data_IF_925434192324
#
_entry.id   IF_925434192324
#
_cell.length_a   1.000
_cell.length_b   1.000
_cell.length_c   1.000
_cell.angle_alpha   90.00
_cell.angle_beta   90.00
_cell.angle_gamma   90.00
#
_symmetry.space_group_name_H-M   'P 1'
#
loop_
_entity.id
_entity.type
_entity.pdbx_description
1 polymer ?
#
# COMPACT_ATOMS: atom_id res chain seq x y z
N UNK A 1 56.15 25.79 42.56
CA UNK A 1 57.55 24.73 42.67
C UNK A 1 56.65 23.28 42.17
N UNK A 2 56.83 22.79 41.34
CA UNK A 2 56.26 21.58 41.05
C UNK A 2 57.13 20.30 41.39
N UNK A 3 55.85 19.39 42.21
CA UNK A 3 56.62 17.72 42.22
C UNK A 3 55.39 17.17 41.72
N UNK A 4 55.70 16.32 40.73
CA UNK A 4 55.01 15.01 40.38
C UNK A 4 55.05 13.50 41.11
N UNK A 5 54.23 13.19 41.42
CA UNK A 5 54.56 11.24 41.45
C UNK A 5 53.90 10.46 40.44
N UNK A 6 54.71 9.39 40.33
CA UNK A 6 54.99 8.61 39.55
C UNK A 6 54.03 7.43 39.38
N UNK A 7 53.96 6.61 38.16
CA UNK A 7 53.47 5.37 37.35
C UNK A 7 53.51 4.41 38.61
N UNK A 8 52.23 3.24 38.81
CA UNK A 8 52.34 1.65 38.33
C UNK A 8 51.66 1.10 37.37
N UNK A 9 52.04 0.13 36.46
CA UNK A 9 51.39 -0.20 35.58
C UNK A 9 51.44 -1.86 36.12
N UNK A 10 50.90 -2.56 35.89
CA UNK A 10 50.40 -4.13 36.07
C UNK A 10 49.50 -4.62 35.09
N UNK A 11 50.55 -5.26 34.09
CA UNK A 11 50.31 -6.48 33.13
C UNK A 11 50.17 -7.62 34.02
N UNK A 12 49.33 -8.96 33.51
CA UNK A 12 49.28 -10.32 33.65
C UNK A 12 48.34 -11.25 32.21
N UNK A 13 49.24 -11.73 32.04
CA UNK A 13 48.92 -13.11 30.64
C UNK A 13 49.54 -13.87 31.29
N UNK A 14 48.47 -14.76 30.96
CA UNK A 14 48.64 -16.74 31.15
C UNK A 14 47.50 -17.25 30.67
N UNK A 15 47.29 -18.01 29.60
CA UNK A 15 47.98 -18.61 28.70
C UNK A 15 47.55 -19.97 29.07
N UNK A 16 46.97 -20.62 27.32
CA UNK A 16 46.25 -21.52 26.72
C UNK A 16 46.39 -23.03 27.19
N UNK A 17 45.42 -23.84 27.42
CA UNK A 17 45.43 -25.53 27.16
C UNK A 17 44.08 -25.79 26.00
N UNK A 18 44.47 -26.74 25.10
CA UNK A 18 44.48 -27.16 23.73
C UNK A 18 43.73 -28.36 23.52
N UNK A 19 42.92 -29.45 23.06
CA UNK A 19 42.34 -30.59 22.50
C UNK A 19 41.22 -30.57 22.06
N UNK A 20 40.48 -31.01 20.81
CA UNK A 20 40.63 -32.49 20.65
C UNK A 20 40.18 -32.62 18.94
N UNK A 21 40.33 -33.29 18.35
CA UNK A 21 40.88 -33.97 16.76
C UNK A 21 39.13 -34.22 16.68
N UNK A 22 39.51 -34.49 15.18
CA UNK A 22 38.43 -36.02 14.55
C UNK A 22 38.19 -35.28 12.56
N UNK A 23 38.08 -36.03 11.76
CA UNK A 23 38.97 -37.05 11.06
C UNK A 23 38.39 -37.06 10.01
N UNK A 24 39.54 -37.59 8.52
CA UNK A 24 39.06 -37.31 7.54
C UNK A 24 38.85 -39.20 7.41
N UNK A 25 37.64 -38.90 6.33
CA UNK A 25 37.34 -39.95 5.15
C UNK A 25 37.18 -39.64 3.93
N UNK A 26 37.70 -40.32 2.94
CA UNK A 26 37.65 -39.64 1.57
C UNK A 26 36.53 -41.28 0.75
N UNK A 27 36.03 -40.75 -0.37
CA UNK A 27 35.88 -41.47 -1.46
C UNK A 27 35.42 -40.82 -2.46
N UNK A 28 35.97 -41.38 -3.52
CA UNK A 28 35.60 -40.78 -4.89
C UNK A 28 34.27 -40.72 -5.75
N UNK A 29 33.69 -40.33 -6.21
CA UNK A 29 32.67 -40.34 -7.06
C UNK A 29 31.82 -39.37 -7.80
N UNK A 30 32.49 -39.40 -9.73
CA UNK A 30 32.28 -38.58 -10.15
C UNK A 30 30.93 -38.64 -10.63
N UNK A 31 29.74 -37.93 -10.70
CA UNK A 31 28.83 -38.17 -11.72
C UNK A 31 27.74 -36.70 -12.06
N UNK A 32 27.85 -36.39 -13.19
CA UNK A 32 27.09 -35.50 -13.81
C UNK A 32 25.76 -35.86 -13.71
N UNK A 33 24.68 -34.64 -13.42
CA UNK A 33 23.35 -34.56 -13.54
C UNK A 33 22.83 -33.67 -13.43
N UNK A 34 22.60 -32.67 -14.50
CA UNK A 34 21.30 -31.46 -14.42
C UNK A 34 20.27 -32.06 -13.66
N UNK A 35 19.81 -31.43 -12.78
CA UNK A 35 18.50 -30.98 -12.07
C UNK A 35 17.37 -30.13 -12.63
N UNK A 36 16.87 -30.13 -13.55
CA UNK A 36 15.38 -29.65 -13.76
C UNK A 36 14.60 -29.55 -12.40
N UNK A 37 13.98 -28.32 -12.84
CA UNK A 37 12.59 -27.82 -12.08
C UNK A 37 11.52 -28.97 -11.77
N UNK A 38 11.18 -29.14 -10.33
CA UNK A 38 10.21 -30.81 -10.58
C UNK A 38 9.14 -29.70 -10.49
N UNK A 39 7.71 -29.43 -11.08
CA UNK A 39 6.41 -28.64 -10.34
C UNK A 39 5.99 -29.17 -9.77
N UNK A 40 5.54 -28.88 -8.20
CA UNK A 40 4.48 -29.27 -7.22
C UNK A 40 3.03 -29.45 -7.94
N UNK A 41 2.58 -30.45 -7.91
CA UNK A 41 0.98 -30.84 -8.28
C UNK A 41 0.09 -30.00 -7.80
N UNK A 42 -1.02 -29.14 -8.53
CA UNK A 42 -2.03 -29.07 -7.97
C UNK A 42 -2.96 -29.93 -7.65
N UNK A 43 -3.39 -30.49 -6.45
CA UNK A 43 -4.44 -30.68 -5.79
C UNK A 43 -5.76 -30.97 -6.00
N UNK A 44 -6.36 -31.04 -6.93
CA UNK A 44 -8.20 -31.19 -7.01
C UNK A 44 -9.13 -31.16 -6.16
N UNK A 45 -9.64 -30.50 -5.47
CA UNK A 45 -10.72 -30.79 -4.29
C UNK A 45 -12.33 -30.74 -5.48
N UNK A 46 -12.95 -31.87 -5.00
CA UNK A 46 -14.26 -31.95 -5.27
C UNK A 46 -15.01 -30.57 -4.49
N UNK A 47 -15.96 -29.96 -5.44
CA UNK A 47 -16.96 -29.07 -5.09
C UNK A 47 -18.16 -29.47 -4.52
N UNK A 48 -17.57 -29.89 -2.84
CA UNK A 48 -18.75 -29.70 -1.97
C UNK A 48 -19.35 -28.22 -1.55
N UNK A 49 -20.78 -28.26 -1.52
CA UNK A 49 -21.29 -26.43 -1.04
C UNK A 49 -21.05 -26.48 0.44
N UNK A 50 -20.57 -25.58 0.99
CA UNK A 50 -20.68 -25.68 2.12
C UNK A 50 -21.58 -25.20 3.26
N UNK A 51 -21.78 -26.09 4.09
CA UNK A 51 -23.31 -26.71 5.03
C UNK A 51 -22.96 -24.99 6.16
N UNK A 52 -24.19 -24.68 6.43
CA UNK A 52 -24.52 -24.18 7.62
C UNK A 52 -23.56 -24.72 8.78
N UNK A 53 -23.03 -23.69 9.50
CA UNK A 53 -21.77 -24.17 10.38
C UNK A 53 -20.58 -24.69 10.32
N UNK A 54 -20.06 -24.29 9.04
CA UNK A 54 -18.87 -25.36 8.38
C UNK A 54 -17.95 -24.13 8.43
N UNK A 55 -16.65 -24.07 8.37
CA UNK A 55 -15.62 -23.55 8.76
C UNK A 55 -14.65 -23.90 7.68
N UNK A 56 -14.57 -23.50 6.16
CA UNK A 56 -13.99 -24.04 5.04
C UNK A 56 -13.48 -22.76 4.41
N UNK A 57 -12.57 -23.60 3.47
CA UNK A 57 -12.16 -22.33 2.83
C UNK A 57 -13.11 -21.88 1.36
N UNK A 58 -13.85 -22.65 1.14
CA UNK A 58 -15.49 -22.85 0.38
C UNK A 58 -16.00 -21.58 1.03
N UNK A 59 -16.13 -21.60 2.33
CA UNK A 59 -16.76 -20.56 3.00
C UNK A 59 -16.00 -19.03 3.07
N UNK A 60 -15.12 -19.23 2.56
CA UNK A 60 -14.28 -17.71 2.62
C UNK A 60 -14.37 -17.42 1.21
N UNK A 61 -14.16 -17.86 0.29
CA UNK A 61 -14.74 -18.05 -1.01
C UNK A 61 -16.09 -17.55 -1.28
N UNK A 62 -17.15 -18.00 -0.67
CA UNK A 62 -18.67 -17.28 -0.50
C UNK A 62 -18.87 -16.38 0.17
N UNK A 63 -17.89 -15.98 1.10
CA UNK A 63 -18.23 -14.16 1.65
C UNK A 63 -17.14 -13.51 1.06
N UNK A 64 -16.16 -13.95 -0.14
CA UNK A 64 -15.44 -13.00 -0.73
C UNK A 64 -16.27 -12.76 -1.92
N UNK A 65 -16.98 -13.95 -2.37
CA UNK A 65 -18.01 -13.58 -3.51
C UNK A 65 -19.25 -12.72 -3.16
N UNK A 66 -19.85 -12.83 -2.17
CA UNK A 66 -20.64 -11.95 -0.92
C UNK A 66 -20.48 -10.01 -1.22
N UNK A 67 -18.89 -10.19 -0.51
CA UNK A 67 -18.40 -8.67 -0.80
C UNK A 67 -18.11 -8.29 -2.28
N UNK A 68 -17.83 -8.98 -2.78
CA UNK A 68 -17.79 -8.75 -4.64
C UNK A 68 -18.95 -8.23 -5.13
N UNK A 69 -20.08 -8.89 -4.72
CA UNK A 69 -21.11 -8.15 -5.46
C UNK A 69 -21.83 -7.45 -4.19
N UNK A 70 -20.99 -6.26 -3.70
CA UNK A 70 -21.28 -5.56 -3.08
C UNK A 70 -22.46 -5.46 -1.87
N UNK A 71 -22.13 -6.65 -1.24
CA UNK A 71 -22.83 -7.34 0.33
C UNK A 71 -21.65 -6.62 1.48
N UNK A 72 -22.60 -6.44 2.36
CA UNK A 72 -21.38 -6.26 3.93
C UNK A 72 -21.78 -7.23 4.38
N UNK A 73 -20.52 -7.78 4.75
CA UNK A 73 -20.36 -8.94 5.92
C UNK A 73 -20.17 -8.44 7.60
N UNK A 74 -20.64 -8.66 8.04
CA UNK A 74 -20.61 -8.17 9.36
C UNK A 74 -19.84 -9.19 10.31
N UNK A 75 -18.35 -8.50 10.67
CA UNK A 75 -17.22 -9.42 10.84
C UNK A 75 -15.99 -9.83 9.72
N UNK A 76 -16.31 -9.49 8.44
CA UNK A 76 -15.62 -9.76 7.38
C UNK A 76 -15.28 -11.40 6.97
N UNK A 77 -14.54 -11.46 5.98
CA UNK A 77 -14.09 -13.05 5.76
C UNK A 77 -13.52 -13.77 6.69
N UNK A 78 -13.86 -14.49 7.85
CA UNK A 78 -13.74 -15.21 8.12
C UNK A 78 -13.31 -17.04 8.34
N UNK A 79 -14.19 -17.37 7.11
CA UNK A 79 -14.54 -18.37 6.54
C UNK A 79 -15.29 -19.71 7.62
N UNK A 80 -16.31 -18.59 8.52
CA UNK A 80 -17.02 -19.47 9.36
C UNK A 80 -18.17 -19.21 8.66
N UNK A 81 -19.31 -20.27 8.44
CA UNK A 81 -20.59 -20.13 7.83
C UNK A 81 -21.68 -20.14 9.03
N UNK A 82 -21.30 -18.72 9.62
CA UNK A 82 -22.59 -18.10 10.84
C UNK A 82 -23.40 -17.24 10.50
N UNK A 83 -24.20 -17.65 11.53
CA UNK A 83 -25.40 -17.48 11.36
C UNK A 83 -26.09 -15.81 10.48
N UNK A 84 -24.75 -14.47 10.68
CA UNK A 84 -24.69 -13.50 10.26
C UNK A 84 -24.25 -13.76 8.65
N UNK A 85 -23.43 -14.44 8.38
CA UNK A 85 -23.20 -15.25 7.21
C UNK A 85 -24.27 -15.25 6.31
N UNK A 86 -24.71 -16.07 7.19
CA UNK A 86 -26.50 -16.59 6.57
C UNK A 86 -27.44 -15.25 6.25
N UNK A 87 -27.73 -14.66 7.63
CA UNK A 87 -28.29 -13.21 7.11
C UNK A 87 -28.26 -12.83 5.53
N UNK A 88 -26.97 -12.88 5.29
CA UNK A 88 -26.20 -11.75 4.37
C UNK A 88 -26.94 -12.40 3.25
N UNK A 89 -26.35 -13.97 3.28
CA UNK A 89 -26.83 -14.50 2.23
C UNK A 89 -28.32 -14.50 1.34
N UNK A 90 -29.13 -14.40 2.88
CA UNK A 90 -30.56 -14.71 2.42
C UNK A 90 -30.95 -12.94 1.82
N UNK A 91 -30.10 -12.02 2.30
CA UNK A 91 -30.37 -10.54 1.09
C UNK A 91 -30.00 -10.89 -0.32
N UNK A 92 -28.68 -11.45 -0.27
CA UNK A 92 -27.98 -11.95 -1.63
C UNK A 92 -29.35 -12.44 -2.30
N UNK A 93 -29.93 -13.53 -1.86
CA UNK A 93 -30.99 -14.07 -2.79
C UNK A 93 -31.92 -13.35 -3.11
N UNK A 94 -32.16 -12.21 -2.13
CA UNK A 94 -33.34 -11.84 -2.26
C UNK A 94 -33.30 -10.68 -3.12
N UNK A 95 -32.23 -9.88 -3.47
CA UNK A 95 -31.92 -9.13 -4.44
C UNK A 95 -31.56 -9.90 -5.90
N UNK A 96 -31.53 -10.79 -6.21
CA UNK A 96 -31.03 -11.36 -7.09
C UNK A 96 -32.13 -12.36 -7.29
N UNK A 97 -33.20 -12.22 -6.93
CA UNK A 97 -34.81 -12.91 -7.26
C UNK A 97 -34.37 -14.51 -7.10
N UNK A 98 -33.72 -15.28 -5.98
CA UNK A 98 -34.00 -16.56 -5.71
C UNK A 98 -34.74 -16.59 -4.06
N UNK A 99 -34.84 -17.61 -4.10
CA UNK A 99 -35.70 -17.88 -2.48
C UNK A 99 -34.65 -17.73 -1.62
N UNK A 100 -35.13 -17.03 -0.41
CA UNK A 100 -34.08 -16.72 0.35
C UNK A 100 -33.82 -17.90 1.57
N UNK A 101 -33.52 -18.98 1.60
CA UNK A 101 -33.24 -19.88 2.01
C UNK A 101 -32.04 -19.68 3.02
N UNK A 102 -31.18 -18.71 2.62
CA UNK A 102 -29.85 -18.50 3.31
C UNK A 102 -28.86 -19.53 3.38
N UNK A 103 -28.91 -20.76 2.39
CA UNK A 103 -28.17 -22.07 2.23
C UNK A 103 -27.52 -21.52 0.67
N UNK A 104 -26.48 -21.87 1.11
CA UNK A 104 -25.42 -22.29 -0.04
C UNK A 104 -26.10 -22.97 -1.94
N UNK A 105 -26.82 -23.04 -2.08
CA UNK A 105 -27.58 -23.75 -3.09
C UNK A 105 -26.93 -24.22 -4.51
N UNK A 106 -26.53 -24.85 -5.09
CA UNK A 106 -26.01 -24.79 -6.54
C UNK A 106 -26.49 -23.88 -7.57
N UNK A 107 -27.61 -23.21 -7.27
CA UNK A 107 -28.23 -22.16 -8.04
C UNK A 107 -27.50 -20.72 -7.56
N UNK A 108 -27.49 -20.67 -6.21
CA UNK A 108 -26.89 -19.43 -5.96
C UNK A 108 -25.16 -19.49 -5.79
N UNK A 109 -24.81 -20.30 -5.70
CA UNK A 109 -23.58 -20.90 -6.00
C UNK A 109 -23.08 -20.53 -7.54
N UNK A 110 -24.00 -20.63 -8.03
CA UNK A 110 -23.77 -20.04 -9.90
C UNK A 110 -23.69 -19.26 -10.09
N UNK A 111 -24.20 -18.34 -9.27
CA UNK A 111 -24.56 -17.24 -9.34
C UNK A 111 -23.74 -16.15 -8.47
N UNK A 112 -23.27 -16.80 -7.52
CA UNK A 112 -22.01 -16.12 -7.22
C UNK A 112 -20.44 -16.49 -7.75
N UNK A 113 -20.90 -17.09 -8.89
CA UNK A 113 -19.89 -17.73 -9.69
C UNK A 113 -18.44 -18.36 -8.88
N UNK A 114 -19.33 -19.19 -8.19
CA UNK A 114 -18.45 -20.30 -7.20
C UNK A 114 -18.51 -21.73 -7.97
N UNK A 115 -19.05 -21.62 -9.07
CA UNK A 115 -19.12 -23.15 -9.91
C UNK A 115 -18.79 -22.85 -11.12
N UNK A 116 -17.61 -22.26 -11.40
CA UNK A 116 -16.68 -23.26 -13.13
C UNK A 116 -15.49 -23.75 -12.65
N UNK A 117 -14.75 -25.12 -13.61
CA UNK A 117 -15.23 -26.00 -14.09
C UNK A 117 -14.83 -27.42 -14.18
N UNK A 118 -15.56 -27.92 -14.85
CA UNK A 118 -15.71 -29.43 -14.47
C UNK A 118 -14.53 -29.65 -15.62
N UNK A 119 -13.28 -30.85 -15.05
CA UNK A 119 -12.35 -31.57 -15.37
C UNK A 119 -12.97 -32.36 -16.96
N UNK A 120 -12.86 -31.97 -18.05
CA UNK A 120 -13.57 -32.64 -19.33
C UNK A 120 -12.50 -33.85 -19.19
N UNK A 121 -12.74 -34.95 -19.07
CA UNK A 121 -12.13 -36.63 -19.30
C UNK A 121 -12.02 -37.12 -20.61
N UNK A 122 -10.80 -36.70 -21.34
CA UNK A 122 -10.56 -37.38 -22.77
C UNK A 122 -11.38 -38.23 -23.26
N UNK A 123 -12.10 -38.16 -23.94
CA UNK A 123 -12.90 -39.40 -25.33
C UNK A 123 -11.29 -39.77 -25.98
N UNK A 124 -11.45 -41.04 -25.99
CA UNK A 124 -10.97 -42.16 -26.97
C UNK A 124 -11.16 -41.99 -28.64
N UNK A 125 -10.37 -41.69 -29.34
CA UNK A 125 -10.36 -41.64 -31.35
C UNK A 125 -11.59 -43.27 -31.56
N UNK A 126 -12.42 -42.45 -32.25
CA UNK A 126 -12.52 -43.42 -33.80
C UNK A 126 -13.45 -42.05 -34.46
N UNK A 127 -13.82 -42.43 -35.66
CA UNK A 127 -13.33 -41.47 -37.41
C UNK A 127 -14.72 -41.06 -37.24
N UNK A 128 -15.63 -40.05 -37.68
CA UNK A 128 -16.65 -39.68 -38.63
C UNK A 128 -16.57 -38.22 -39.19
N UNK A 129 -17.46 -38.20 -40.28
CA UNK A 129 -17.19 -37.39 -41.60
C UNK A 129 -16.45 -35.83 -42.25
N UNK A 130 -16.23 -35.83 -43.09
CA UNK A 130 -15.90 -33.95 -43.86
C UNK A 130 -17.24 -33.30 -43.49
N UNK A 131 -16.85 -32.16 -43.65
CA UNK A 131 -17.58 -30.81 -42.93
C UNK A 131 -18.89 -30.00 -43.80
N UNK A 132 -20.34 -30.13 -43.09
CA UNK A 132 -20.79 -28.99 -43.86
C UNK A 132 -20.73 -27.93 -42.88
N UNK A 133 -20.84 -26.57 -43.74
CA UNK A 133 -20.57 -25.28 -43.16
C UNK A 133 -21.58 -24.91 -41.91
N UNK A 134 -21.32 -24.57 -41.21
CA UNK A 134 -22.26 -23.96 -40.07
C UNK A 134 -22.02 -22.72 -40.38
N UNK A 135 -22.79 -21.41 -40.38
CA UNK A 135 -22.84 -20.25 -40.60
C UNK A 135 -21.87 -19.48 -39.21
N UNK A 136 -21.39 -18.59 -39.74
CA UNK A 136 -20.20 -18.07 -38.83
C UNK A 136 -20.96 -17.10 -37.29
N UNK A 137 -20.89 -17.40 -36.35
CA UNK A 137 -21.42 -16.75 -35.16
C UNK A 137 -21.17 -15.24 -35.15
N UNK A 138 -22.30 -15.05 -35.46
CA UNK A 138 -22.33 -13.09 -35.38
C UNK A 138 -21.50 -12.54 -33.55
N UNK A 139 -20.21 -11.61 -33.89
CA UNK A 139 -19.70 -11.64 -32.70
C UNK A 139 -21.18 -10.98 -32.14
N UNK A 140 -20.83 -11.13 -30.88
CA UNK A 140 -21.33 -10.34 -30.02
C UNK A 140 -20.24 -9.59 -29.73
N UNK A 141 -20.63 -8.08 -29.95
CA UNK A 141 -20.02 -6.89 -29.31
C UNK A 141 -19.10 -7.16 -27.70
N UNK A 142 -17.88 -7.08 -28.14
CA UNK A 142 -17.31 -7.18 -26.42
C UNK A 142 -18.08 -6.21 -25.66
N UNK A 143 -18.47 -5.95 -23.96
CA UNK A 143 -18.89 -5.44 -23.32
C UNK A 143 -17.43 -4.18 -23.08
N UNK A 144 -17.99 -2.50 -24.13
CA UNK A 144 -17.04 -1.53 -23.62
C UNK A 144 -16.18 -1.47 -22.44
N UNK A 145 -15.12 -1.31 -22.54
CA UNK A 145 -14.10 -1.44 -21.72
C UNK A 145 -14.66 -0.01 -20.53
N UNK A 146 -14.75 -1.17 -19.19
CA UNK A 146 -15.40 0.19 -18.28
C UNK A 146 -13.99 0.75 -18.25
N UNK A 147 -14.40 2.27 -18.16
CA UNK A 147 -13.63 3.93 -18.01
C UNK A 147 -13.00 3.60 -16.53
N UNK A 148 -11.62 2.77 -16.62
CA UNK A 148 -10.87 2.73 -15.44
C UNK A 148 -9.69 4.20 -15.25
N UNK A 149 -9.98 4.68 -14.63
CA UNK A 149 -8.71 6.03 -13.95
C UNK A 149 -7.66 5.28 -13.03
N UNK A 150 -6.67 5.84 -13.79
CA UNK A 150 -5.43 5.87 -13.24
C UNK A 150 -4.92 7.15 -12.87
N UNK A 151 -3.66 7.78 -11.93
CA UNK A 151 -3.44 8.81 -11.38
C UNK A 151 -2.98 9.72 -12.59
N UNK A 152 -2.33 8.59 -14.02
CA UNK A 152 -1.88 9.92 -15.01
C UNK A 152 -3.15 9.69 -15.66
N UNK A 153 -4.07 9.40 -15.74
CA UNK A 153 -5.31 9.66 -16.75
C UNK A 153 -6.19 10.06 -16.19
N UNK A 154 -6.41 11.15 -14.97
CA UNK A 154 -7.76 12.16 -14.26
C UNK A 154 -7.91 12.79 -15.69
N UNK A 155 -9.19 13.39 -15.55
CA UNK A 155 -10.08 14.25 -16.28
C UNK A 155 -9.28 15.89 -16.16
N UNK A 156 -8.68 16.22 -16.90
CA UNK A 156 -7.82 17.84 -16.84
C UNK A 156 -9.15 18.45 -17.53
N UNK A 157 -8.70 20.22 -16.89
CA UNK A 157 -9.85 21.58 -17.25
C UNK A 157 -9.33 20.71 -18.66
N UNK A 158 -10.94 21.42 -19.51
CA UNK A 158 -11.09 21.85 -21.16
C UNK A 158 -11.17 19.84 -21.90
N UNK A 159 -10.79 18.53 -20.84
CA UNK A 159 -10.86 17.41 -21.63
C UNK A 159 -12.74 17.21 -21.68
N UNK A 160 -12.82 16.24 -23.19
CA UNK A 160 -14.19 16.25 -23.12
C UNK A 160 -14.13 14.26 -23.41
N UNK A 161 -15.27 14.19 -23.17
CA UNK A 161 -15.21 12.70 -23.11
C UNK A 161 -16.04 11.78 -22.38
N UNK A 162 -16.01 10.72 -21.82
CA UNK A 162 -16.48 9.59 -21.50
C UNK A 162 -15.80 9.60 -19.51
N UNK A 163 -15.12 9.93 -19.83
CA UNK A 163 -13.99 9.98 -18.69
C UNK A 163 -14.49 11.28 -18.00
N UNK A 164 -15.02 12.34 -18.37
CA UNK A 164 -15.27 13.20 -17.43
C UNK A 164 -17.25 12.99 -17.33
N UNK A 165 -18.36 12.22 -18.24
CA UNK A 165 -18.76 12.06 -18.01
C UNK A 165 -19.16 11.40 -17.04
N UNK A 166 -17.95 10.29 -16.64
CA UNK A 166 -18.14 9.67 -15.28
C UNK A 166 -17.86 10.25 -14.01
N UNK A 167 -16.82 11.07 -14.48
CA UNK A 167 -16.05 12.39 -13.25
C UNK A 167 -17.62 12.85 -12.61
N UNK A 168 -18.62 13.63 -13.56
CA UNK A 168 -19.39 14.26 -13.50
C UNK A 168 -20.69 13.32 -12.80
N UNK A 169 -20.46 12.30 -13.36
CA UNK A 169 -21.92 11.29 -12.64
C UNK A 169 -20.98 11.06 -10.61
N UNK A 170 -19.83 11.15 -10.56
CA UNK A 170 -19.35 10.42 -9.63
C UNK A 170 -19.34 11.61 -8.36
N UNK A 171 -19.56 13.22 -8.91
CA UNK A 171 -20.17 14.19 -8.23
C UNK A 171 -21.29 14.33 -7.66
N UNK A 172 -21.81 13.91 -9.13
CA UNK A 172 -23.49 14.20 -8.48
C UNK A 172 -24.02 12.76 -7.38
N UNK A 173 -23.20 11.70 -7.38
CA UNK A 173 -23.36 10.40 -6.71
C UNK A 173 -22.89 10.98 -5.09
N UNK A 174 -22.07 11.92 -4.90
CA UNK A 174 -20.95 12.39 -4.37
C UNK A 174 -22.30 13.34 -3.28
N UNK A 175 -23.48 13.73 -4.04
CA UNK A 175 -24.18 14.64 -3.85
C UNK A 175 -23.79 15.98 -4.13
N UNK A 176 -23.12 16.42 -5.41
CA UNK A 176 -22.45 17.68 -5.89
C UNK A 176 -23.25 18.16 -7.07
N UNK A 177 -24.02 19.16 -6.82
CA UNK A 177 -24.68 20.07 -7.90
C UNK A 177 -23.53 20.36 -9.16
N UNK A 178 -23.89 19.23 -10.24
CA UNK A 178 -22.75 20.22 -11.33
C UNK A 178 -23.97 20.78 -12.00
N UNK A 179 -23.65 22.13 -12.50
CA UNK A 179 -24.33 23.08 -13.58
C UNK A 179 -24.52 22.10 -14.83
N UNK A 180 -25.40 21.82 -15.54
CA UNK A 180 -25.35 21.09 -16.63
C UNK A 180 -25.57 19.82 -16.94
N UNK A 181 -25.30 18.98 -15.71
CA UNK A 181 -25.59 17.51 -15.61
C UNK A 181 -23.96 16.99 -16.05
N UNK A 182 -24.22 16.00 -16.32
CA UNK A 182 -22.89 15.05 -16.76
C UNK A 182 -23.12 15.14 -18.55
N UNK A 183 -22.44 16.28 -19.12
CA UNK A 183 -22.45 16.44 -20.56
C UNK A 183 -21.09 16.16 -20.97
N UNK A 184 -20.25 15.63 -19.99
CA UNK A 184 -18.59 14.80 -20.38
C UNK A 184 -17.93 15.94 -21.07
N UNK A 185 -18.30 17.06 -20.78
CA UNK A 185 -17.27 18.66 -20.91
C UNK A 185 -16.62 18.91 -19.26
N UNK A 186 -15.60 19.07 -19.77
CA UNK A 186 -14.98 19.81 -18.20
C UNK A 186 -15.18 21.19 -18.62
N UNK A 187 -16.13 21.54 -18.37
CA UNK A 187 -16.21 23.17 -18.57
C UNK A 187 -15.80 23.69 -17.03
N UNK A 188 -16.22 25.29 -17.03
CA UNK A 188 -16.56 26.20 -15.86
C UNK A 188 -17.11 25.34 -14.67
N UNK A 189 -18.30 25.03 -15.54
CA UNK A 189 -19.54 24.39 -14.10
C UNK A 189 -18.64 23.13 -13.28
N UNK A 190 -18.19 22.14 -14.13
CA UNK A 190 -17.64 20.40 -13.45
C UNK A 190 -16.16 21.40 -12.85
N UNK A 191 -15.69 22.09 -13.36
CA UNK A 191 -14.38 23.14 -11.80
C UNK A 191 -15.40 23.34 -10.84
N UNK A 192 -15.93 24.10 -10.82
CA UNK A 192 -16.58 25.14 -9.56
C UNK A 192 -17.42 23.66 -8.68
N UNK A 193 -18.14 22.71 -9.15
CA UNK A 193 -18.89 21.91 -8.86
C UNK A 193 -17.65 20.69 -7.51
N UNK A 194 -16.51 20.23 -8.97
CA UNK A 194 -15.48 19.53 -7.96
C UNK A 194 -14.97 20.79 -7.22
N UNK A 195 -14.53 22.02 -7.19
CA UNK A 195 -13.88 23.07 -6.22
C UNK A 195 -14.68 23.03 -4.86
N UNK A 196 -16.36 23.05 -5.05
CA UNK A 196 -16.99 22.77 -4.07
C UNK A 196 -17.15 21.39 -2.75
N UNK A 197 -16.89 20.08 -3.78
CA UNK A 197 -16.83 18.86 -3.19
C UNK A 197 -15.55 18.58 -2.65
N UNK A 198 -14.44 19.45 -3.17
CA UNK A 198 -12.99 19.68 -2.82
C UNK A 198 -13.38 20.65 -0.80
N UNK A 199 -13.92 21.90 -0.87
CA UNK A 199 -14.54 22.32 0.24
C UNK A 199 -14.80 21.60 1.04
N UNK A 200 -15.67 21.01 0.97
CA UNK A 200 -16.85 19.99 1.45
C UNK A 200 -15.94 18.54 2.10
N UNK A 201 -14.84 17.88 1.28
CA UNK A 201 -13.91 17.65 2.07
C UNK A 201 -13.11 17.65 2.94
N UNK A 202 -12.83 19.08 2.94
CA UNK A 202 -11.52 19.87 3.36
C UNK A 202 -10.13 19.43 2.36
N UNK A 203 -10.51 19.40 1.11
CA UNK A 203 -9.19 19.38 0.54
C UNK A 203 -9.23 20.81 -0.11
N UNK A 204 -8.01 20.75 -0.92
CA UNK A 204 -7.54 22.22 -0.92
C UNK A 204 -8.39 22.29 -2.43
N UNK A 205 -9.13 23.43 -2.45
CA UNK A 205 -9.83 24.05 -3.91
C UNK A 205 -9.52 24.25 -4.94
N UNK A 206 -8.70 23.23 -5.37
CA UNK A 206 -8.00 23.37 -7.01
C UNK A 206 -8.99 23.72 -7.89
N UNK A 207 -10.06 22.70 -7.84
CA UNK A 207 -11.04 22.80 -9.28
C UNK A 207 -10.36 21.74 -10.26
N UNK A 208 -9.25 21.19 -9.88
CA UNK A 208 -8.89 19.93 -10.75
C UNK A 208 -9.35 18.92 -9.83
N UNK A 209 -9.45 17.28 -10.42
CA UNK A 209 -9.48 16.14 -10.18
C UNK A 209 -7.84 15.48 -9.70
N UNK A 210 -7.42 16.28 -8.53
CA UNK A 210 -6.28 15.44 -7.71
C UNK A 210 -6.47 14.24 -7.49
N UNK A 211 -5.67 13.51 -7.09
CA UNK A 211 -5.88 12.02 -6.49
C UNK A 211 -6.25 11.92 -5.50
N UNK A 212 -6.47 12.78 -4.35
CA UNK A 212 -7.58 12.20 -3.03
C UNK A 212 -8.57 12.88 -3.85
N UNK A 213 -8.86 14.27 -4.48
CA UNK A 213 -10.43 14.19 -5.12
C UNK A 213 -10.89 12.80 -5.39
N UNK A 214 -10.11 12.31 -6.66
CA UNK A 214 -10.93 11.07 -7.75
C UNK A 214 -10.85 10.13 -6.35
N UNK A 215 -9.86 9.61 -5.20
CA UNK A 215 -10.56 8.35 -4.68
C UNK A 215 -11.16 9.31 -3.58
N UNK A 216 -11.87 10.28 -2.89
CA UNK A 216 -12.54 10.54 -2.65
C UNK A 216 -13.89 10.72 -3.51
N UNK A 217 -14.09 10.87 -4.79
CA UNK A 217 -15.16 10.37 -5.38
C UNK A 217 -15.03 8.80 -5.89
N UNK A 218 -14.48 7.91 -5.52
CA UNK A 218 -14.46 6.61 -5.80
C UNK A 218 -13.97 6.28 -7.41
N UNK A 219 -13.30 7.78 -8.16
CA UNK A 219 -12.77 7.35 -8.77
C UNK A 219 -11.32 6.64 -9.06
N UNK A 220 -10.68 6.53 -7.69
CA UNK A 220 -9.93 5.61 -7.79
C UNK A 220 -10.05 4.90 -6.51
N UNK A 221 -9.45 3.39 -6.71
CA UNK A 221 -9.57 2.79 -5.19
C UNK A 221 -8.82 3.57 -4.25
N UNK A 222 -9.31 3.35 -2.83
CA UNK A 222 -8.43 3.56 -1.93
C UNK A 222 -7.31 3.21 -1.68
N UNK A 223 -5.65 3.58 -2.04
CA UNK A 223 -4.51 3.09 -1.49
C UNK A 223 -4.84 2.30 0.11
N UNK A 224 -4.53 0.80 -0.46
CA UNK A 224 -4.49 0.06 1.21
C UNK A 224 -2.84 0.38 1.56
N UNK A 225 -2.83 1.16 2.83
CA UNK A 225 -1.48 1.44 3.62
C UNK A 225 -0.60 0.18 3.89
N UNK A 226 0.56 0.33 3.20
CA UNK A 226 0.88 -1.32 3.82
C UNK A 226 1.92 -1.02 5.17
N UNK A 227 1.97 0.25 5.17
CA UNK A 227 2.72 1.14 6.47
C UNK A 227 2.05 2.06 6.91
N UNK A 228 1.63 2.06 8.04
CA UNK A 228 1.06 2.78 9.18
C UNK A 228 2.09 3.76 9.83
N UNK A 229 1.63 5.00 10.61
CA UNK A 229 3.11 5.81 11.37
C UNK A 229 1.92 6.06 12.05
N UNK A 230 2.58 5.89 14.02
CA UNK A 230 1.53 6.37 14.73
C UNK A 230 1.54 8.04 14.55
N UNK A 231 2.11 8.83 14.59
CA UNK A 231 2.57 10.47 15.26
C UNK A 231 2.73 10.76 13.92
N UNK A 232 2.69 12.31 13.46
CA UNK A 232 2.94 12.82 12.52
C UNK A 232 4.38 13.44 13.12
N UNK A 233 5.30 13.52 12.05
CA UNK A 233 6.92 14.02 12.08
C UNK A 233 7.05 15.24 12.23
N UNK A 234 6.07 16.05 12.25
CA UNK A 234 6.63 17.82 12.61
C UNK A 234 5.64 18.51 12.59
N UNK A 235 5.47 18.79 14.37
CA UNK A 235 4.80 19.77 14.93
C UNK A 235 5.32 21.24 15.34
N UNK A 236 4.24 22.10 15.38
CA UNK A 236 2.89 22.35 15.17
C UNK A 236 2.37 23.32 13.76
N UNK A 237 3.47 23.71 13.09
CA UNK A 237 2.86 24.39 11.78
C UNK A 237 3.85 23.94 10.79
N UNK A 238 3.22 23.31 9.82
CA UNK A 238 3.93 22.86 8.78
C UNK A 238 3.07 22.55 7.20
N UNK A 239 3.66 22.48 6.69
CA UNK A 239 3.06 22.45 4.95
C UNK A 239 3.47 21.08 3.87
N UNK A 240 2.91 20.65 3.39
CA UNK A 240 3.56 19.58 2.66
C UNK A 240 2.37 19.10 1.24
N UNK A 241 3.03 18.49 0.27
CA UNK A 241 2.18 18.14 -1.31
C UNK A 241 2.74 16.59 -1.39
N UNK A 242 2.43 16.81 -2.33
CA UNK A 242 2.78 14.83 -2.85
C UNK A 242 3.61 15.32 -4.08
N UNK A 243 5.15 15.36 -3.77
CA UNK A 243 6.25 15.30 -4.39
C UNK A 243 7.08 13.92 -4.85
N UNK A 244 6.28 12.98 -4.55
CA UNK A 244 6.83 11.41 -5.39
C UNK A 244 7.03 11.55 -6.61
N UNK A 245 8.23 11.22 -6.71
CA UNK A 245 9.22 11.21 -8.35
C UNK A 245 9.03 12.27 -8.85
N UNK A 246 8.72 13.55 -8.37
CA UNK A 246 9.69 14.67 -8.85
C UNK A 246 11.21 14.66 -9.66
N UNK A 247 11.06 15.49 -10.43
CA UNK A 247 12.43 15.41 -10.71
C UNK A 247 13.37 15.77 -9.76
N UNK A 248 14.55 15.94 -9.61
CA UNK A 248 15.68 16.31 -8.83
C UNK A 248 16.79 17.09 -9.63
N UNK A 249 17.97 17.69 -9.35
CA UNK A 249 19.02 17.93 -9.76
C UNK A 249 19.65 16.23 -10.38
N UNK A 250 20.26 16.38 -11.42
CA UNK A 250 21.17 15.39 -11.83
C UNK A 250 20.10 13.65 -11.97
N UNK A 251 19.59 14.75 -12.22
CA UNK A 251 18.29 13.16 -13.07
C UNK A 251 17.54 12.11 -11.62
N UNK A 252 18.01 12.81 -10.67
CA UNK A 252 17.38 11.76 -8.85
C UNK A 252 15.42 12.51 -9.26
N UNK A 253 15.19 11.13 -9.31
CA UNK A 253 13.91 11.02 -8.39
C UNK A 253 13.80 11.54 -7.04
N UNK A 254 12.70 11.72 -6.57
CA UNK A 254 12.23 12.30 -4.95
C UNK A 254 11.71 11.18 -4.19
N UNK A 255 12.13 10.80 -3.84
CA UNK A 255 11.68 9.51 -2.98
C UNK A 255 11.67 9.63 -1.60
N UNK A 256 10.54 10.49 -1.48
CA UNK A 256 9.78 11.26 -0.19
C UNK A 256 9.13 12.02 0.00
N UNK A 257 8.80 12.78 0.82
CA UNK A 257 7.64 13.81 1.07
C UNK A 257 8.71 15.27 1.57
N UNK A 258 8.68 15.89 0.90
CA UNK A 258 9.16 17.23 1.96
C UNK A 258 8.00 18.04 2.83
N UNK A 259 8.27 18.14 3.90
CA UNK A 259 7.58 18.98 5.06
C UNK A 259 8.20 20.24 5.44
N UNK A 260 7.12 21.38 4.80
CA UNK A 260 7.96 22.84 4.90
C UNK A 260 7.43 23.02 6.62
N UNK A 261 8.69 23.59 7.57
CA UNK A 261 8.37 23.70 8.50
C UNK A 261 9.72 24.88 8.86
N UNK A 262 9.53 25.88 9.88
CA UNK A 262 10.26 26.61 10.43
C UNK A 262 11.53 25.73 10.99
N UNK A 263 12.87 26.26 10.63
CA UNK A 263 13.91 25.89 11.52
C UNK A 263 14.14 25.72 12.68
N UNK A 264 14.52 24.44 13.45
CA UNK A 264 14.42 23.76 14.66
C UNK A 264 12.58 23.81 15.36
N UNK A 265 12.33 23.37 14.48
CA UNK A 265 10.86 23.02 14.75
C UNK A 265 11.03 21.29 15.06
N UNK A 266 10.81 20.93 16.27
CA UNK A 266 10.53 19.72 16.55
C UNK A 266 10.39 18.49 15.20
N UNK A 267 11.28 17.82 15.56
CA UNK A 267 11.26 16.55 14.65
C UNK A 267 11.11 15.19 15.35
N UNK A 268 9.68 14.29 15.81
CA UNK A 268 9.27 13.45 16.48
C UNK A 268 9.53 11.99 16.17
N UNK A 269 10.00 10.91 16.65
CA UNK A 269 9.34 9.67 16.18
C UNK A 269 8.10 9.04 15.38
N UNK A 270 8.15 8.69 14.72
CA UNK A 270 6.63 8.36 13.95
C UNK A 270 6.43 7.17 14.22
N UNK A 271 7.05 6.14 14.97
CA UNK A 271 6.65 5.07 15.44
C UNK A 271 7.74 4.62 17.00
N UNK A 272 6.93 3.72 17.47
CA UNK A 272 8.27 3.14 18.50
C UNK A 272 9.49 1.97 17.37
N UNK A 273 10.40 1.94 17.76
CA UNK A 273 11.67 1.32 17.43
C UNK A 273 12.73 1.97 18.14
N UNK A 274 13.91 1.64 17.35
CA UNK A 274 15.41 1.88 17.03
C UNK A 274 16.13 3.06 16.08
N UNK A 275 16.75 4.12 16.93
CA UNK A 275 17.66 4.76 15.57
C UNK A 275 18.70 4.01 15.26
N UNK A 276 18.94 3.41 13.79
CA UNK A 276 19.73 2.37 13.37
C UNK A 276 20.59 3.16 12.38
N UNK A 277 20.58 4.62 12.14
CA UNK A 277 21.96 5.15 11.93
C UNK A 277 21.46 6.93 12.27
N UNK A 278 22.71 7.50 12.28
CA UNK A 278 22.62 8.69 12.32
C UNK A 278 23.67 9.44 11.14
N UNK A 279 23.33 10.63 10.31
CA UNK A 279 24.08 11.15 9.52
C UNK A 279 24.56 12.44 9.92
N UNK A 280 25.65 12.85 9.37
CA UNK A 280 26.33 13.99 10.08
C UNK A 280 26.50 15.03 8.25
N UNK A 281 26.46 15.88 8.19
CA UNK A 281 26.28 16.59 6.91
C UNK A 281 27.39 16.82 6.61
N UNK A 282 28.51 16.77 7.36
CA UNK A 282 29.99 17.64 7.01
C UNK A 282 30.62 15.68 5.64
N UNK A 283 29.69 14.99 5.56
CA UNK A 283 29.94 13.68 5.28
C UNK A 283 28.85 13.19 3.89
N UNK A 284 27.60 13.81 4.58
CA UNK A 284 26.44 13.05 3.48
C UNK A 284 25.77 14.66 3.12
N UNK A 285 26.92 14.94 1.81
CA UNK A 285 26.31 16.36 1.26
C UNK A 285 25.06 16.24 0.95
N UNK A 286 24.16 15.51 0.66
CA UNK A 286 22.98 15.34 -0.06
C UNK A 286 21.81 15.38 0.61
N UNK A 287 22.06 14.83 2.17
CA UNK A 287 20.95 14.59 3.09
C UNK A 287 21.34 15.71 4.32
N UNK A 288 22.22 15.96 4.76
CA UNK A 288 23.00 16.65 5.46
C UNK A 288 22.82 16.10 6.48
N UNK A 289 22.53 16.43 8.10
CA UNK A 289 22.71 15.58 8.91
C UNK A 289 20.88 14.97 8.68
N UNK A 290 20.73 13.50 9.47
CA UNK A 290 19.58 12.93 9.28
C UNK A 290 19.53 11.67 10.33
N UNK A 291 18.54 11.30 10.30
CA UNK A 291 18.25 9.63 11.26
C UNK A 291 17.66 8.50 10.69
N UNK A 292 18.06 7.50 10.72
CA UNK A 292 17.18 6.41 10.44
C UNK A 292 16.48 5.61 11.38
N UNK A 293 14.91 5.81 11.85
CA UNK A 293 14.32 5.20 12.72
C UNK A 293 13.81 4.06 11.50
N UNK A 294 14.14 2.75 12.39
CA UNK A 294 13.79 1.69 12.42
C UNK A 294 12.82 0.54 13.39
N UNK A 295 11.29 0.22 12.70
CA UNK A 295 10.23 -0.17 13.55
C UNK A 295 10.56 -1.92 13.72
N UNK A 296 10.33 -2.15 14.57
CA UNK A 296 10.10 -3.75 14.79
C UNK A 296 9.81 -4.90 13.65
N UNK A 297 9.02 -4.47 12.33
CA UNK A 297 9.16 -5.63 11.70
C UNK A 297 9.80 -4.70 10.26
N UNK A 298 10.92 -4.39 10.56
CA UNK A 298 12.28 -4.20 9.99
C UNK A 298 11.87 -2.75 8.90
N UNK A 299 10.35 -2.16 8.86
CA UNK A 299 10.37 -0.93 8.39
C UNK A 299 10.89 0.54 8.63
N UNK A 300 12.19 0.94 7.72
CA UNK A 300 12.72 2.32 8.55
C UNK A 300 11.62 3.16 7.88
N UNK A 301 11.78 4.59 8.56
CA UNK A 301 12.12 5.97 8.47
C UNK A 301 13.14 6.86 8.13
N UNK A 302 13.42 7.25 7.00
CA UNK A 302 14.41 8.45 7.36
C UNK A 302 13.75 9.88 7.36
N UNK A 303 14.96 10.82 8.16
CA UNK A 303 14.84 12.17 8.53
C UNK A 303 15.97 12.90 7.57
N UNK A 304 15.57 13.79 7.17
CA UNK A 304 17.12 14.07 6.52
C UNK A 304 16.72 15.95 6.76
N UNK A 305 18.36 16.38 6.08
CA UNK A 305 18.25 18.16 6.04
C UNK A 305 17.95 18.73 8.10
N UNK A 306 18.14 17.80 9.17
CA UNK A 306 18.32 17.88 10.03
C UNK A 306 19.00 19.29 11.01
N UNK A 307 18.74 20.25 11.60
CA UNK A 307 19.59 21.51 11.68
C UNK A 307 20.37 20.93 13.13
N UNK A 308 19.63 20.07 13.72
CA UNK A 308 20.65 18.70 15.10
C UNK A 308 19.91 17.61 15.42
N UNK A 309 20.30 17.11 15.33
CA UNK A 309 19.75 15.82 16.24
C UNK A 309 19.53 16.18 17.87
N UNK A 310 18.69 15.44 18.70
CA UNK A 310 17.96 15.37 19.63
C UNK A 310 18.88 15.07 20.88
N UNK A 311 19.73 16.14 22.04
CA UNK A 311 20.48 14.89 23.10
C UNK A 311 19.88 13.78 23.06
N UNK A 312 20.98 13.07 23.51
CA UNK A 312 20.72 11.78 24.02
C UNK A 312 20.12 10.53 22.79
N UNK A 313 19.91 11.22 21.60
CA UNK A 313 19.57 10.03 20.28
C UNK A 313 20.55 10.03 19.40
N UNK A 314 21.48 8.57 19.38
CA UNK A 314 22.23 8.38 18.98
C UNK A 314 22.14 6.66 18.18
N UNK A 315 23.01 5.97 17.25
CA UNK A 315 22.29 4.91 16.65
C UNK A 315 22.69 3.89 17.98
N UNK A 316 21.73 3.05 17.84
CA UNK A 316 21.26 2.36 18.98
C UNK A 316 20.23 2.73 20.06
N UNK A 317 19.98 3.86 19.88
CA UNK A 317 19.17 4.06 20.62
C UNK A 317 17.34 4.02 20.88
N UNK A 318 17.04 3.61 21.39
CA UNK A 318 15.19 2.70 21.35
C UNK A 318 14.59 4.18 21.52
N UNK A 319 13.17 4.27 20.79
CA UNK A 319 12.51 5.84 20.92
C UNK A 319 10.73 5.21 21.08
N UNK A 320 10.26 6.27 21.16
CA UNK A 320 8.50 5.92 21.70
C UNK A 320 8.05 6.50 20.28
N UNK A 321 7.12 6.20 19.69
CA UNK A 321 6.53 7.11 18.94
C UNK A 321 6.14 8.46 19.48
N UNK A 322 6.41 9.89 18.75
CA UNK A 322 6.35 11.01 19.62
C UNK A 322 7.54 11.75 20.33
N UNK A 323 8.61 10.95 20.68
CA UNK A 323 9.58 11.40 21.21
C UNK A 323 9.63 12.33 20.29
N UNK A 324 10.69 13.56 20.92
CA UNK A 324 11.35 14.15 19.86
C UNK A 324 12.80 13.68 19.90
N UNK A 325 13.01 13.75 18.66
CA UNK A 325 14.08 12.58 18.28
C UNK A 325 15.51 13.88 16.65
N UNK A 326 15.03 14.85 16.76
CA UNK A 326 15.94 16.09 16.25
C UNK A 326 15.00 17.31 15.84
N UNK A 327 15.62 18.34 15.15
CA UNK A 327 15.34 19.65 14.65
C UNK A 327 14.99 20.23 12.82
N UNK A 328 14.05 20.24 12.86
CA UNK A 328 13.90 20.42 11.24
C UNK A 328 15.13 21.39 10.77
N UNK A 329 15.78 21.67 9.96
CA UNK A 329 16.93 22.68 9.20
C UNK A 329 17.02 22.28 7.68
N UNK A 330 18.27 22.92 7.27
CA UNK A 330 18.48 22.95 5.79
C UNK A 330 19.92 22.52 5.36
N UNK A 331 20.22 21.43 6.34
CA UNK A 331 21.70 20.85 6.32
C UNK A 331 21.51 20.31 4.46
N UNK A 332 22.61 20.15 4.26
CA UNK A 332 22.93 19.54 3.34
C UNK A 332 22.56 19.78 1.87
N UNK A 333 21.62 18.81 0.69
CA UNK A 333 21.20 20.21 -0.68
C UNK A 333 20.00 20.55 -0.47
N UNK A 334 20.07 21.56 0.31
CA UNK A 334 18.80 22.40 0.58
C UNK A 334 18.86 23.67 0.99
N UNK A 335 18.51 25.09 0.76
CA UNK A 335 18.40 26.42 1.44
C UNK A 335 17.09 26.56 2.03
N UNK A 336 15.53 25.84 1.41
CA UNK A 336 14.46 25.92 2.34
C UNK A 336 14.56 24.84 3.81
N UNK A 337 13.94 25.45 4.90
CA UNK A 337 14.39 24.74 5.72
C UNK A 337 12.73 23.59 5.71
N UNK A 338 13.17 22.20 6.01
CA UNK A 338 12.27 21.32 5.91
C UNK A 338 12.53 20.20 6.24
N UNK A 339 11.78 19.45 6.67
CA UNK A 339 12.08 17.84 6.73
C UNK A 339 11.65 17.12 5.49
N UNK A 340 12.81 16.61 4.73
CA UNK A 340 13.03 15.34 3.89
C UNK A 340 12.79 14.02 4.49
N UNK A 341 11.56 13.53 4.24
CA UNK A 341 11.02 11.99 4.60
C UNK A 341 10.86 10.99 3.64
N UNK A 342 11.11 9.94 3.98
CA UNK A 342 11.38 8.92 2.93
C UNK A 342 10.44 7.99 4.33
N UNK A 343 9.94 6.33 3.85
CA UNK A 343 9.32 5.27 4.27
C UNK A 343 9.81 4.21 3.55
N UNK A 344 10.37 2.67 3.82
CA UNK A 344 11.05 1.84 3.40
C UNK A 344 10.28 0.69 4.04
N UNK A 345 9.62 0.16 3.78
CA UNK A 345 8.59 -0.80 3.97
C UNK A 345 9.70 -1.93 4.13
N UNK A 346 9.79 -2.86 5.25
CA UNK A 346 10.48 -3.97 5.99
C UNK A 346 12.35 -3.77 5.32
N UNK A 347 12.65 -2.45 4.80
CA UNK A 347 13.90 -2.25 4.53
C UNK A 347 14.01 -2.41 3.52
N UNK A 348 13.48 -2.50 2.52
CA UNK A 348 13.21 -2.09 0.90
C UNK A 348 12.93 -0.97 0.28
N UNK A 349 12.50 -0.74 -0.67
CA UNK A 349 12.77 0.34 -1.66
C UNK A 349 12.21 1.22 -0.88
N UNK A 350 12.17 2.68 -1.10
CA UNK A 350 10.94 3.60 -0.71
C UNK A 350 9.62 3.38 -1.34
N UNK A 351 8.96 3.83 -0.73
CA UNK A 351 7.58 4.11 -1.41
C UNK A 351 6.92 5.43 -0.90
N UNK A 352 5.98 5.55 -1.74
CA UNK A 352 5.35 7.20 -1.56
C UNK A 352 4.66 6.92 -0.05
N UNK A 353 5.41 8.05 0.49
CA UNK A 353 5.04 8.41 1.68
C UNK A 353 3.94 9.35 2.33
N UNK A 354 3.66 10.18 1.22
CA UNK A 354 2.39 11.51 1.52
C UNK A 354 1.18 10.92 1.88
N UNK A 355 1.01 9.84 1.22
CA UNK A 355 -0.97 9.20 2.15
C UNK A 355 -0.38 8.70 3.08
N UNK A 356 0.25 8.18 3.83
CA UNK A 356 1.05 7.98 5.04
C UNK A 356 0.88 8.82 5.86
N UNK A 357 1.61 10.36 5.39
CA UNK A 357 1.86 10.82 6.32
C UNK A 357 0.51 11.81 6.39
N UNK A 358 -0.27 12.03 5.36
CA UNK A 358 -1.27 12.34 5.48
C UNK A 358 -2.69 12.37 6.28
N UNK A 359 -2.70 10.51 6.49
CA UNK A 359 -3.37 9.97 6.87
C UNK A 359 -3.55 10.28 8.46
N UNK A 360 -2.45 10.89 8.90
CA UNK A 360 -1.99 11.42 10.88
C UNK A 360 -1.88 12.81 10.69
N UNK A 361 -2.31 13.96 9.42
CA UNK A 361 -1.77 14.88 9.67
C UNK A 361 -2.17 16.29 10.54
N UNK A 362 -1.31 16.37 11.04
CA UNK A 362 -1.31 17.29 12.27
C UNK A 362 -1.07 18.93 12.04
N UNK A 363 -0.48 19.31 10.67
CA UNK A 363 -0.32 20.33 10.12
C UNK A 363 -1.25 21.16 10.67
N UNK A 364 -1.35 22.21 11.75
CA UNK A 364 -2.87 23.61 12.03
C UNK A 364 -1.85 24.20 10.78
N UNK A 365 -3.16 24.66 10.16
CA UNK A 365 -3.28 25.62 9.16
C UNK A 365 -3.15 26.84 10.46
N UNK A 366 -2.10 27.65 10.10
CA UNK A 366 -2.24 28.92 10.76
C UNK A 366 -3.71 29.72 10.35
#
# INVERSE_FOLDING_TARGET
MRISHTTAIKTFTIGLVATIAISALGATGASAATSAATPSAALAQSVQLPKFGEVSESVKLMQTALLKNGFTLVGGVDGTFSPRTRATLRSFQKVVGLKATGNLDRKTAKVLGLLNATPVPAPVAAPAPAPVAKPAPVAIPAPAPAVTFTPETLPVIGAKGEAVATLQNALITAGVVVKGGADGVFGAGTKNSISAFQKTKNIVASGKVDVDTAVELGLLPRPVLEVTIAVFPVQPACYFIDTWQEARSANRLHEGVDIIANRGTPLLAVSDGVITRAYDAATSSLSGNGLRLTAADGTYFFYAHLDSIAPGIAAGTPVKAGQVIGFVGSTGNTTTPHLHFEVHPKGGAAVNPFPIVKAVDACKKK
#
